data_IF_722628175643
#
_entry.id   IF_722628175643
#
_cell.length_a   1.000
_cell.length_b   1.000
_cell.length_c   1.000
_cell.angle_alpha   90.00
_cell.angle_beta   90.00
_cell.angle_gamma   90.00
#
_symmetry.space_group_name_H-M   'P 1'
#
loop_
_entity.id
_entity.type
_entity.pdbx_description
1 polymer ?
#
# COMPACT_ATOMS: atom_id res chain seq x y z
N UNK A 1 -16.11 11.14 -3.57
CA UNK A 1 -16.58 12.14 -4.93
C UNK A 1 -15.67 10.72 -5.54
N UNK A 2 -16.67 10.24 -6.66
CA UNK A 2 -16.44 8.85 -7.55
C UNK A 2 -15.81 9.29 -8.89
N UNK A 3 -14.72 9.21 -9.43
CA UNK A 3 -14.68 8.85 -10.66
C UNK A 3 -14.44 7.75 -10.76
N UNK A 4 -15.67 7.42 -11.90
CA UNK A 4 -16.47 6.10 -12.22
C UNK A 4 -16.10 5.73 -13.67
N UNK A 5 -14.83 5.57 -14.22
CA UNK A 5 -14.61 5.25 -15.48
C UNK A 5 -14.00 3.93 -15.59
N UNK A 6 -14.58 2.98 -15.92
CA UNK A 6 -14.34 1.74 -15.98
C UNK A 6 -12.78 1.41 -16.94
N UNK A 7 -12.59 2.13 -18.06
CA UNK A 7 -11.70 1.86 -18.41
C UNK A 7 -10.48 2.46 -18.43
N UNK A 8 -9.75 3.05 -17.46
CA UNK A 8 -8.68 3.44 -16.63
C UNK A 8 -7.45 1.97 -16.64
N UNK A 9 -6.61 2.74 -17.56
CA UNK A 9 -5.54 1.50 -17.77
C UNK A 9 -4.29 1.64 -16.80
N UNK A 10 -4.08 2.59 -16.56
CA UNK A 10 -2.68 3.26 -15.29
C UNK A 10 -3.43 4.42 -14.28
N UNK A 11 -2.54 3.37 -13.22
CA UNK A 11 -2.72 4.48 -12.12
C UNK A 11 -1.55 4.59 -11.93
N UNK A 12 -0.92 5.61 -11.61
CA UNK A 12 0.49 6.26 -11.30
C UNK A 12 0.60 6.69 -10.04
N UNK A 13 1.34 6.31 -8.84
CA UNK A 13 1.69 6.83 -7.59
C UNK A 13 2.81 7.78 -7.69
N UNK A 14 2.73 8.85 -8.06
CA UNK A 14 4.02 9.73 -7.46
C UNK A 14 4.97 9.77 -6.47
N UNK A 15 4.06 9.26 -5.47
CA UNK A 15 4.77 9.03 -3.97
C UNK A 15 3.94 8.52 -3.40
N UNK A 16 4.60 7.20 -2.27
CA UNK A 16 3.26 6.48 -1.81
C UNK A 16 2.09 7.44 -1.15
N UNK A 17 0.99 6.59 -0.95
CA UNK A 17 0.19 6.99 -0.22
C UNK A 17 0.46 6.97 1.49
N UNK A 18 -0.78 7.14 2.14
CA UNK A 18 -0.63 7.20 3.62
C UNK A 18 -0.42 6.00 4.39
N UNK A 19 -1.20 4.90 3.54
CA UNK A 19 -1.48 3.92 4.02
C UNK A 19 -1.85 2.81 3.10
N UNK A 20 -1.72 1.44 3.41
CA UNK A 20 -2.15 0.41 2.43
C UNK A 20 -3.09 0.29 1.66
N UNK A 21 -3.93 0.82 2.81
CA UNK A 21 -5.64 0.73 2.41
C UNK A 21 -5.79 1.81 1.58
N UNK A 22 -5.11 3.09 1.84
CA UNK A 22 -5.59 4.27 0.24
C UNK A 22 -4.58 3.72 -0.77
N UNK A 23 -3.59 3.69 -0.86
CA UNK A 23 -2.93 2.51 -1.72
C UNK A 23 -4.25 1.73 -2.54
N UNK A 24 -4.45 0.53 -1.85
CA UNK A 24 -5.12 -0.29 -2.29
C UNK A 24 -6.10 0.24 -3.23
N UNK A 25 -7.58 1.44 -2.69
CA UNK A 25 -8.11 1.96 -3.04
C UNK A 25 -8.36 3.30 -4.21
N UNK A 26 -7.24 3.57 -4.26
CA UNK A 26 -6.58 4.59 -4.89
C UNK A 26 -6.16 3.38 -6.58
N UNK A 27 -5.62 2.39 -6.18
CA UNK A 27 -4.78 1.63 -7.87
C UNK A 27 -5.88 0.95 -7.69
N UNK A 28 -7.21 0.66 -6.82
CA UNK A 28 -8.43 -0.35 -7.27
C UNK A 28 -9.21 0.37 -8.19
N UNK A 29 -9.24 1.91 -8.74
CA UNK A 29 -9.87 2.22 -9.53
C UNK A 29 -9.11 1.57 -11.40
N UNK A 30 -7.98 1.34 -11.52
CA UNK A 30 -7.51 0.82 -12.23
C UNK A 30 -7.94 -0.55 -12.97
N UNK A 31 -8.56 -0.79 -14.00
CA UNK A 31 -8.52 -2.23 -14.69
C UNK A 31 -10.60 -2.89 -14.12
N UNK A 32 -11.58 -1.75 -14.10
CA UNK A 32 -12.57 -1.96 -13.56
C UNK A 32 -13.45 -2.49 -14.71
N UNK A 33 -13.04 -2.76 -15.89
CA UNK A 33 -13.87 -3.33 -16.85
C UNK A 33 -12.96 -4.77 -16.89
N UNK A 34 -11.95 -5.17 -16.36
CA UNK A 34 -11.44 -6.58 -15.83
C UNK A 34 -10.61 -7.09 -17.18
N UNK A 35 -10.26 -5.52 -17.88
CA UNK A 35 -8.99 -5.88 -18.52
C UNK A 35 -7.83 -5.68 -17.95
N UNK A 36 -6.64 -5.88 -18.40
CA UNK A 36 -5.29 -5.73 -17.84
C UNK A 36 -5.27 -4.17 -17.65
N UNK A 37 -4.32 -3.98 -16.44
CA UNK A 37 -4.22 -2.45 -16.43
C UNK A 37 -3.22 -2.79 -15.32
N UNK A 38 -2.20 -1.26 -15.08
CA UNK A 38 -1.21 -1.34 -14.49
C UNK A 38 -1.71 -0.39 -13.09
N UNK A 39 -0.88 -0.82 -12.22
CA UNK A 39 -0.59 0.31 -10.81
C UNK A 39 1.01 0.32 -10.63
N UNK A 40 1.36 1.76 -10.83
CA UNK A 40 2.89 1.86 -10.98
C UNK A 40 2.86 2.73 -9.44
N UNK A 41 3.77 2.77 -8.55
CA UNK A 41 3.99 3.54 -7.30
C UNK A 41 5.86 3.45 -7.54
N UNK A 42 6.24 5.13 -8.04
CA UNK A 42 7.16 5.39 -7.49
C UNK A 42 7.67 6.19 -5.93
N UNK A 43 8.73 5.25 -5.85
CA UNK A 43 9.30 5.32 -4.56
C UNK A 43 10.71 5.72 -4.60
N UNK A 44 11.20 6.48 -3.40
CA UNK A 44 12.03 6.94 -3.02
C UNK A 44 12.48 6.53 -1.39
N UNK A 45 13.56 6.66 -0.78
CA UNK A 45 13.84 6.68 0.59
C UNK A 45 13.61 7.60 1.32
N UNK A 46 14.04 9.37 0.36
CA UNK A 46 13.39 10.40 1.31
C UNK A 46 11.53 10.58 1.32
N UNK A 47 11.02 10.01 0.74
CA UNK A 47 9.47 9.76 0.99
C UNK A 47 8.94 8.51 1.88
N UNK A 48 9.46 8.15 2.85
CA UNK A 48 9.64 7.59 3.63
C UNK A 48 9.49 8.51 4.97
N UNK A 49 10.38 9.15 5.30
CA UNK A 49 10.21 10.63 6.02
C UNK A 49 9.53 11.09 5.77
N UNK A 50 9.14 11.62 4.43
CA UNK A 50 7.76 12.74 4.13
C UNK A 50 6.68 11.72 5.05
N UNK A 51 6.20 10.70 4.49
CA UNK A 51 4.82 10.32 5.19
C UNK A 51 4.74 10.17 6.74
N UNK A 52 6.08 9.62 7.34
CA UNK A 52 5.75 9.37 8.64
C UNK A 52 5.89 10.37 9.50
N UNK A 53 6.64 12.18 9.05
CA UNK A 53 6.61 13.06 9.45
C UNK A 53 4.77 13.30 9.63
N UNK A 54 4.66 13.09 8.21
CA UNK A 54 2.47 13.70 8.24
C UNK A 54 2.21 12.71 9.11
N UNK A 55 2.30 11.55 9.10
CA UNK A 55 1.59 10.90 9.95
C UNK A 55 1.89 10.97 11.31
N UNK A 56 3.18 11.64 12.45
CA UNK A 56 3.31 12.01 13.51
C UNK A 56 2.54 13.48 13.98
N UNK A 57 2.74 14.37 12.57
CA UNK A 57 1.71 15.38 12.84
C UNK A 57 -0.03 15.22 12.81
N UNK A 58 -0.08 14.25 12.55
CA UNK A 58 -1.59 13.66 12.76
C UNK A 58 -1.95 13.65 14.43
N UNK A 59 -1.19 13.79 15.08
CA UNK A 59 -1.20 12.97 16.47
C UNK A 59 -1.94 11.92 16.97
N UNK A 60 -2.37 11.05 15.56
CA UNK A 60 -3.20 9.64 15.79
C UNK A 60 -2.02 8.66 15.67
N UNK A 61 -1.39 8.01 16.77
CA UNK A 61 -0.36 6.99 16.89
C UNK A 61 -0.75 5.39 15.53
N UNK A 62 -1.86 5.37 15.52
CA UNK A 62 -2.77 4.37 13.88
C UNK A 62 -2.33 4.87 12.96
N UNK A 63 -2.14 5.88 12.76
CA UNK A 63 -1.72 6.49 11.41
C UNK A 63 -0.35 6.35 11.35
N UNK A 64 0.89 6.95 12.33
CA UNK A 64 1.92 6.33 12.32
C UNK A 64 2.36 5.18 11.68
N UNK A 65 1.42 4.05 12.50
CA UNK A 65 2.14 2.69 12.25
C UNK A 65 1.47 2.01 10.48
N UNK A 66 0.33 2.81 10.41
CA UNK A 66 -0.24 2.87 8.79
C UNK A 66 1.01 3.15 7.79
N UNK A 67 1.07 4.26 8.38
CA UNK A 67 2.56 4.74 7.50
C UNK A 67 3.44 4.15 6.87
N UNK A 68 4.24 3.16 8.40
CA UNK A 68 5.08 2.74 8.44
C UNK A 68 5.21 1.30 7.60
N UNK A 69 3.71 1.10 7.70
CA UNK A 69 3.12 -0.23 7.08
C UNK A 69 4.00 0.09 4.94
N UNK A 70 3.28 1.38 5.24
CA UNK A 70 3.28 1.88 3.76
C UNK A 70 5.03 1.75 3.26
N UNK A 71 5.97 1.96 4.15
CA UNK A 71 7.15 2.03 3.91
C UNK A 71 7.46 0.82 3.76
N UNK A 72 7.50 0.13 4.41
CA UNK A 72 7.59 -1.65 4.50
C UNK A 72 7.07 -2.27 3.33
N UNK A 73 5.97 -1.90 2.52
CA UNK A 73 5.46 -1.91 1.41
C UNK A 73 6.19 -1.77 0.00
N UNK A 74 6.90 -0.42 0.26
CA UNK A 74 7.72 0.38 -0.53
C UNK A 74 9.20 -0.41 -0.73
N UNK A 75 9.69 -0.91 0.12
CA UNK A 75 10.82 -1.31 0.71
C UNK A 75 11.15 -3.11 0.21
N UNK A 76 10.17 -3.84 1.15
CA UNK A 76 10.23 -5.21 0.72
C UNK A 76 10.32 -5.44 -1.19
N UNK A 77 11.03 -6.36 -1.79
CA UNK A 77 11.27 -6.96 -3.01
C UNK A 77 10.69 -7.93 -2.64
N UNK A 78 10.91 -9.22 -1.81
CA UNK A 78 10.71 -10.56 -1.73
C UNK A 78 9.37 -10.84 -2.02
N UNK A 79 8.85 -10.39 -1.63
CA UNK A 79 7.49 -11.04 -1.45
C UNK A 79 6.56 -10.33 -2.42
N UNK A 80 5.50 -11.09 -2.97
CA UNK A 80 4.40 -10.78 -4.58
C UNK A 80 3.65 -9.92 -3.49
N UNK A 81 3.46 -8.59 -4.24
CA UNK A 81 2.76 -7.47 -3.93
C UNK A 81 1.36 -7.78 -3.13
N UNK A 82 0.54 -8.73 -4.08
CA UNK A 82 -0.35 -9.45 -3.40
C UNK A 82 -0.45 -10.28 -2.38
N UNK A 83 0.11 -10.76 -2.24
CA UNK A 83 0.41 -11.57 -1.06
C UNK A 83 0.64 -11.10 0.27
N UNK A 84 1.54 -9.98 -0.05
CA UNK A 84 1.85 -8.93 0.97
C UNK A 84 0.40 -8.17 1.65
N UNK A 85 0.01 -7.38 0.53
CA UNK A 85 -1.05 -6.79 0.64
C UNK A 85 -2.34 -7.66 1.22
N UNK A 86 -2.45 -8.91 1.02
CA UNK A 86 -3.40 -9.99 1.23
C UNK A 86 -3.10 -10.37 2.56
N UNK A 87 -1.97 -10.37 2.83
CA UNK A 87 -1.27 -10.85 4.54
C UNK A 87 -1.67 -9.07 5.35
N UNK A 88 -1.56 -8.23 4.86
CA UNK A 88 -1.59 -6.48 5.36
C UNK A 88 -3.85 -6.91 6.24
N UNK A 89 -4.10 -7.53 5.06
CA UNK A 89 -5.45 -6.90 5.05
C UNK A 89 -6.09 -8.47 6.45
N UNK A 90 -5.71 -9.60 6.40
CA UNK A 90 -6.09 -10.28 6.67
C UNK A 90 -5.34 -10.72 8.29
N UNK A 91 -4.05 -9.86 8.23
CA UNK A 91 -3.50 -10.08 9.68
C UNK A 91 -3.79 -8.73 10.65
N UNK A 92 -4.51 -7.58 10.15
CA UNK A 92 -5.50 -6.68 11.19
C UNK A 92 -6.86 -7.87 12.01
N UNK A 93 -7.08 -9.21 11.67
CA UNK A 93 -7.68 -9.96 12.61
C UNK A 93 -6.05 -10.75 12.94
N UNK A 94 -5.97 -10.13 13.72
CA UNK A 94 -5.02 -11.35 14.46
C UNK A 94 -4.04 -12.81 14.28
N UNK A 95 -3.00 -11.84 13.28
CA UNK A 95 -2.07 -13.51 12.80
C UNK A 95 -1.00 -12.09 11.76
N UNK A 96 -0.05 -11.50 12.90
CA UNK A 96 1.22 -11.07 12.93
C UNK A 96 2.21 -11.64 14.19
N UNK A 97 1.53 -12.67 14.72
CA UNK A 97 2.27 -13.62 15.53
C UNK A 97 2.85 -15.18 15.47
N UNK A 98 3.56 -14.93 15.48
CA UNK A 98 4.66 -16.73 15.25
C UNK A 98 4.62 -17.47 13.93
N UNK A 99 4.05 -17.15 12.71
CA UNK A 99 4.88 -18.03 11.64
C UNK A 99 4.40 -17.44 10.53
N UNK A 100 5.91 -16.79 10.46
CA UNK A 100 5.85 -17.07 8.68
C UNK A 100 7.71 -17.03 8.53
N UNK A 101 8.11 -18.44 8.32
CA UNK A 101 9.26 -18.93 7.96
C UNK A 101 9.11 -19.21 6.52
N UNK A 102 9.55 -18.47 5.96
CA UNK A 102 9.46 -18.83 4.20
C UNK A 102 10.89 -18.64 4.44
N UNK A 103 11.68 -19.89 4.93
CA UNK A 103 12.94 -20.35 3.94
C UNK A 103 12.94 -20.44 2.30
N UNK A 104 13.19 -19.86 1.58
CA UNK A 104 14.33 -20.53 0.29
C UNK A 104 15.52 -18.98 0.88
#
# INVERSE_FOLDING_TARGET
MGIHQPEVRFVMHFAPSKSPEAYYQESGRAGRDGKRADCILYYKPHDASKITTLAVSSGVKEQVSKAWMMVRYCEQFEVCRKLWMESYFFSNKSVFDSKLNYTY
#
